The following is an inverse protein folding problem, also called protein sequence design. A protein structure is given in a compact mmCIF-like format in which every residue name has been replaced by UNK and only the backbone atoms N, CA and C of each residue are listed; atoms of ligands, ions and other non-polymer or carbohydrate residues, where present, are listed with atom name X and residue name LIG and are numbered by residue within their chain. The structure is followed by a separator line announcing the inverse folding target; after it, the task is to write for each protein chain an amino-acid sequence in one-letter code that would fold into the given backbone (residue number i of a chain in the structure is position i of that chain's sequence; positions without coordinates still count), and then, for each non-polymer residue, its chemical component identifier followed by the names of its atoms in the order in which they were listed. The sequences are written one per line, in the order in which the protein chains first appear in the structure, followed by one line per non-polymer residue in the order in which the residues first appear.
data_IF_038075965926
#
_entry.id   IF_038075965926
#
_cell.length_a   1.000
_cell.length_b   1.000
_cell.length_c   1.000
_cell.angle_alpha   90.00
_cell.angle_beta   90.00
_cell.angle_gamma   90.00
#
_symmetry.space_group_name_H-M   'P 1'
#
loop_
_entity.id
_entity.type
_entity.pdbx_description
1 polymer ?
#
# COMPACT_ATOMS: atom_id res chain seq x y z
N UNK A 1 17.56 7.36 -8.97
CA UNK A 1 16.46 7.39 -8.71
C UNK A 1 16.08 6.24 -7.65
N UNK A 2 15.68 5.66 -6.25
CA UNK A 2 15.45 4.52 -5.80
C UNK A 2 14.20 3.67 -6.08
N UNK A 3 14.33 2.54 -6.46
CA UNK A 3 12.73 2.23 -7.08
C UNK A 3 12.19 2.25 -6.46
N UNK A 4 10.75 2.56 -6.26
CA UNK A 4 9.57 2.72 -5.19
C UNK A 4 8.84 1.45 -5.04
N UNK A 5 9.73 -0.02 -4.42
CA UNK A 5 9.16 -0.97 -4.46
C UNK A 5 9.64 -1.44 -3.11
N UNK A 6 8.67 -1.72 -2.31
CA UNK A 6 8.86 -2.91 -1.09
C UNK A 6 8.68 -4.21 -1.27
N UNK A 7 10.21 -4.90 -0.76
CA UNK A 7 9.93 -6.07 -0.23
C UNK A 7 9.11 -6.53 1.05
N UNK A 8 8.56 -7.77 0.84
CA UNK A 8 7.65 -8.74 2.42
C UNK A 8 8.92 -8.74 3.04
N UNK A 9 10.20 -8.24 3.87
CA UNK A 9 10.84 -8.33 4.83
C UNK A 9 10.98 -6.72 5.20
N UNK A 10 9.96 -5.69 4.45
CA UNK A 10 10.26 -4.64 4.89
C UNK A 10 8.62 -4.17 5.26
N UNK A 11 7.59 -4.95 5.53
CA UNK A 11 6.35 -4.95 6.04
C UNK A 11 6.58 -5.72 7.80
N UNK A 12 5.52 -4.97 8.39
CA UNK A 12 5.49 -5.74 9.71
C UNK A 12 4.41 -6.52 9.20
N UNK A 13 4.17 -7.80 10.39
CA UNK A 13 2.95 -8.80 9.92
C UNK A 13 1.38 -8.26 9.96
N UNK A 14 0.98 -6.56 10.44
CA UNK A 14 0.00 -6.70 9.90
C UNK A 14 -0.37 -5.98 8.46
N UNK A 15 0.62 -5.32 8.12
CA UNK A 15 1.28 -5.03 6.76
C UNK A 15 0.94 -5.88 5.90
N UNK A 16 1.28 -7.09 6.00
CA UNK A 16 1.91 -8.58 5.17
C UNK A 16 0.85 -9.02 4.74
N UNK A 17 -0.03 -9.06 5.96
CA UNK A 17 -1.31 -9.92 6.14
C UNK A 17 -2.43 -8.70 5.54
N UNK A 18 -2.05 -7.49 5.61
CA UNK A 18 -3.27 -6.62 5.03
C UNK A 18 -3.09 -6.66 3.66
N UNK A 19 -1.74 -6.19 3.45
CA UNK A 19 -1.47 -6.16 1.83
C UNK A 19 -1.37 -7.62 1.00
N UNK A 20 -1.11 -8.48 1.37
CA UNK A 20 -1.25 -9.99 0.49
C UNK A 20 -2.70 -10.05 0.44
N UNK A 21 -3.65 -10.22 1.28
CA UNK A 21 -5.03 -9.92 1.37
C UNK A 21 -5.52 -9.34 0.25
N UNK A 22 -5.20 -7.73 0.29
CA UNK A 22 -5.87 -6.86 -0.73
C UNK A 22 -5.07 -7.42 -2.44
N UNK A 23 -3.75 -7.73 -2.26
CA UNK A 23 -3.02 -8.29 -3.64
C UNK A 23 -3.63 -9.64 -3.97
N UNK A 24 -4.32 -10.70 -3.40
CA UNK A 24 -5.20 -11.61 -3.90
C UNK A 24 -6.79 -11.02 -4.51
N UNK A 25 -7.15 -10.30 -3.23
CA UNK A 25 -8.37 -9.95 -3.65
C UNK A 25 -8.64 -8.92 -5.22
N UNK A 26 -7.37 -8.13 -5.42
CA UNK A 26 -7.12 -7.61 -6.84
C UNK A 26 -7.14 -8.67 -7.73
N UNK A 27 -6.13 -9.35 -8.22
CA UNK A 27 -5.69 -10.32 -8.78
C UNK A 27 -6.69 -11.70 -8.98
N UNK A 28 -7.31 -11.73 -8.04
CA UNK A 28 -8.76 -12.49 -7.78
C UNK A 28 -7.95 -14.39 -7.96
N UNK A 29 -7.03 -14.43 -6.78
CA UNK A 29 -6.38 -15.28 -6.56
C UNK A 29 -6.64 -15.94 -5.49
N UNK A 30 -7.29 -17.12 -4.93
CA UNK A 30 -7.74 -17.75 -3.86
C UNK A 30 -6.51 -18.30 -3.41
N UNK A 31 -5.01 -18.23 -2.70
CA UNK A 31 -4.30 -18.48 -2.19
C UNK A 31 -4.44 -19.04 -0.85
N UNK A 32 -3.91 -20.35 -0.81
CA UNK A 32 -4.10 -20.38 1.08
C UNK A 32 -3.38 -19.86 2.06
N UNK A 33 -4.28 -19.13 2.84
CA UNK A 33 -3.70 -18.27 3.37
C UNK A 33 -2.52 -18.43 4.39
N UNK A 34 -2.06 -20.12 4.67
CA UNK A 34 -0.83 -20.40 5.13
C UNK A 34 0.18 -20.49 4.52
N UNK A 35 -0.30 -20.18 2.86
CA UNK A 35 1.58 -20.00 1.96
C UNK A 35 2.31 -18.39 1.93
N UNK A 36 3.23 -19.03 2.74
CA UNK A 36 4.30 -18.24 2.60
C UNK A 36 4.96 -17.76 1.42
N UNK A 37 4.64 -16.31 0.35
CA UNK A 37 5.40 -16.38 -0.63
C UNK A 37 6.88 -15.41 -0.44
N UNK A 38 7.54 -15.49 -1.03
CA UNK A 38 8.56 -14.63 -0.88
C UNK A 38 8.80 -13.81 -1.60
N UNK A 39 9.83 -12.81 -2.26
CA UNK A 39 9.91 -11.59 -2.68
C UNK A 39 10.00 -11.59 -3.90
N UNK A 40 10.72 -12.61 -4.48
CA UNK A 40 10.61 -13.73 -6.28
C UNK A 40 9.31 -13.75 -6.33
N UNK A 41 8.18 -14.04 -6.03
CA UNK A 41 6.91 -14.51 -6.29
C UNK A 41 6.51 -13.02 -6.48
N UNK A 42 6.41 -12.41 -5.20
CA UNK A 42 5.84 -10.81 -5.73
C UNK A 42 6.09 -10.12 -7.16
N UNK A 43 7.64 -10.43 -7.56
CA UNK A 43 8.43 -9.76 -8.44
C UNK A 43 7.72 -10.06 -9.76
N UNK A 44 7.10 -11.34 -9.52
CA UNK A 44 6.37 -12.13 -11.03
C UNK A 44 5.28 -11.45 -10.58
N UNK A 45 4.26 -10.84 -10.52
CA UNK A 45 2.58 -10.56 -10.38
C UNK A 45 3.16 -9.37 -10.67
N UNK A 46 1.99 -8.97 -11.89
CA UNK A 46 1.48 -7.83 -12.71
C UNK A 46 0.69 -7.64 -12.42
N UNK A 47 0.18 -6.26 -11.88
CA UNK A 47 -1.64 -5.57 -11.80
C UNK A 47 -1.24 -4.39 -12.43
N UNK A 48 -2.49 -4.75 -13.14
CA UNK A 48 -2.52 -3.27 -14.07
C UNK A 48 -2.98 -2.47 -13.55
N UNK A 49 -2.75 -0.91 -14.04
CA UNK A 49 -2.40 0.14 -12.74
C UNK A 49 -4.23 0.48 -13.36
N UNK A 50 -4.79 0.60 -14.49
CA UNK A 50 -6.59 0.52 -14.66
C UNK A 50 -7.12 0.01 -13.29
N UNK A 51 -7.00 -1.52 -13.47
CA UNK A 51 -7.39 -1.88 -12.65
C UNK A 51 -7.43 -1.67 -11.28
N UNK A 52 -5.92 -1.63 -10.94
CA UNK A 52 -5.31 -1.00 -9.09
C UNK A 52 -6.03 0.06 -9.19
N UNK A 53 -6.54 1.30 -9.83
CA UNK A 53 -7.11 2.69 -9.51
C UNK A 53 -8.60 2.10 -8.95
N UNK A 54 -9.35 1.47 -10.51
CA UNK A 54 -10.46 1.01 -10.00
C UNK A 54 -10.78 0.06 -8.65
N UNK A 55 -9.91 -0.35 -8.62
CA UNK A 55 -10.42 -1.10 -6.92
C UNK A 55 -10.12 -0.12 -6.08
N UNK A 56 -9.26 0.37 -6.21
CA UNK A 56 -8.81 1.71 -4.61
C UNK A 56 -9.90 2.28 -4.28
N UNK A 57 -10.13 3.26 -6.21
CA UNK A 57 -11.56 3.87 -5.54
C UNK A 57 -12.80 3.22 -4.53
N UNK A 58 -12.93 1.71 -4.92
CA UNK A 58 -13.97 1.12 -4.69
C UNK A 58 -13.74 0.33 -3.44
N UNK A 59 -12.25 0.25 -2.73
CA UNK A 59 -12.09 0.19 -1.28
C UNK A 59 -11.69 1.09 -0.27
N UNK A 60 -11.14 2.23 -1.14
CA UNK A 60 -11.06 3.80 0.04
C UNK A 60 -11.96 4.81 -0.48
N UNK A 61 -13.22 4.76 -0.70
CA UNK A 61 -13.88 5.53 -1.21
C UNK A 61 -14.07 7.14 -0.59
N UNK A 62 -13.18 7.30 0.72
CA UNK A 62 -12.92 8.32 1.45
C UNK A 62 -11.77 9.26 1.07
N UNK A 63 -11.33 8.22 0.70
CA UNK A 63 -9.66 9.12 -0.67
C UNK A 63 -10.05 9.87 -1.99
N UNK A 64 -9.90 10.87 -1.76
CA UNK A 64 -9.95 11.91 -3.47
C UNK A 64 -9.46 10.98 -4.34
N UNK A 65 -10.23 11.34 -5.58
CA UNK A 65 -9.51 10.91 -7.38
C UNK A 65 -8.40 10.97 -7.22
N UNK A 66 -8.19 12.49 -6.74
CA UNK A 66 -6.90 13.41 -7.06
C UNK A 66 -5.45 12.80 -6.30
N UNK A 67 -5.66 12.04 -4.94
CA UNK A 67 -4.79 11.91 -3.64
C UNK A 67 -4.57 10.42 -4.62
N UNK A 68 -5.36 9.63 -4.87
CA UNK A 68 -5.07 8.06 -5.54
C UNK A 68 -4.38 8.39 -7.13
N UNK A 69 -4.75 9.49 -8.01
CA UNK A 69 -4.02 9.44 -9.39
C UNK A 69 -2.98 10.36 -9.25
N UNK A 70 -2.42 10.99 -7.74
CA UNK A 70 -0.92 11.43 -7.23
C UNK A 70 -0.14 10.14 -6.99
N UNK A 71 -0.55 9.41 -6.27
CA UNK A 71 -0.16 8.23 -5.40
C UNK A 71 0.59 7.32 -6.83
N UNK A 72 -0.75 7.08 -7.96
CA UNK A 72 -0.20 6.33 -8.93
C UNK A 72 1.47 7.15 -9.90
N UNK A 73 0.91 8.25 -9.92
CA UNK A 73 1.81 9.26 -10.69
C UNK A 73 3.34 8.64 -10.11
N UNK A 74 4.00 8.53 -8.62
CA UNK A 74 4.87 8.12 -8.46
C UNK A 74 5.67 6.87 -9.11
N UNK A 75 4.92 6.35 -9.14
CA UNK A 75 5.06 4.89 -9.69
C UNK A 75 5.49 5.08 -11.44
N UNK A 76 4.14 5.70 -12.27
CA UNK A 76 4.03 6.01 -13.49
C UNK A 76 3.47 7.20 -14.17
N UNK A 77 4.63 8.53 -14.40
CA UNK A 77 4.20 9.31 -14.94
C UNK A 77 2.99 9.86 -15.75
N UNK A 78 3.15 9.16 -16.72
CA UNK A 78 2.03 9.40 -17.74
C UNK A 78 1.47 7.72 -17.46
N UNK A 79 0.58 7.55 -16.54
CA UNK A 79 -0.14 6.16 -16.95
C UNK A 79 -0.91 6.02 -18.49
N UNK A 80 -0.06 4.22 -18.70
CA UNK A 80 -0.55 4.36 -20.39
C UNK A 80 -1.27 3.08 -20.38
N UNK A 81 -2.24 2.48 -21.08
CA UNK A 81 -3.00 1.38 -21.12
C UNK A 81 -2.02 0.45 -21.63
N UNK A 82 -1.91 -0.45 -20.29
CA UNK A 82 -0.63 -1.30 -20.59
C UNK A 82 -0.23 -1.49 -19.39
N UNK A 83 0.38 -0.31 -18.52
CA UNK A 83 1.14 -0.23 -17.25
C UNK A 83 0.68 -1.30 -16.46
N UNK A 84 1.95 -2.11 -16.07
CA UNK A 84 2.02 -3.11 -15.04
C UNK A 84 2.61 -2.07 -13.75
N UNK A 85 2.37 -2.50 -12.34
CA UNK A 85 2.90 -2.55 -11.47
C UNK A 85 3.45 -4.03 -10.89
N UNK A 86 4.80 -4.39 -10.36
CA UNK A 86 4.85 -5.46 -9.49
C UNK A 86 4.20 -5.88 -8.30
N UNK A 87 3.81 -6.75 -7.56
CA UNK A 87 3.88 -7.00 -6.44
C UNK A 87 4.78 -6.12 -5.07
N UNK A 88 6.18 -5.92 -5.34
CA UNK A 88 6.66 -5.05 -4.36
C UNK A 88 6.24 -3.62 -4.75
N UNK A 89 5.51 -3.31 -5.98
CA UNK A 89 5.25 -1.82 -6.32
C UNK A 89 3.23 -1.49 -5.46
N UNK A 90 2.94 -2.58 -5.77
CA UNK A 90 1.91 -2.31 -4.89
C UNK A 90 1.78 -2.44 -3.78
N UNK A 91 2.48 -3.05 -3.03
CA UNK A 91 2.61 -2.91 -1.52
C UNK A 91 3.01 -1.25 -1.27
N UNK A 92 3.99 -0.81 -2.47
CA UNK A 92 4.16 0.31 -2.30
C UNK A 92 3.19 1.74 -2.09
N UNK A 93 2.24 1.09 -3.11
CA UNK A 93 0.75 2.02 -3.31
C UNK A 93 -0.12 1.92 -1.98
N UNK A 94 -0.31 1.08 -1.97
CA UNK A 94 -0.82 0.46 -0.24
C UNK A 94 -0.65 1.53 0.49
N UNK A 95 1.01 1.14 1.00
CA UNK A 95 1.07 1.60 2.43
C UNK A 95 1.51 3.23 1.93
N UNK A 96 1.44 3.65 1.01
CA UNK A 96 0.89 5.33 0.25
C UNK A 96 -0.52 5.31 0.76
N UNK A 97 -1.07 5.10 0.46
CA UNK A 97 -2.30 4.71 0.57
C UNK A 97 -2.99 4.55 2.22
N UNK A 98 -2.51 4.26 2.89
CA UNK A 98 -2.35 4.38 4.38
C UNK A 98 -1.96 5.64 4.94
N UNK A 99 -0.84 5.80 4.51
CA UNK A 99 -0.31 7.31 4.91
C UNK A 99 -1.29 8.43 4.68
N UNK A 100 -1.64 8.40 3.29
CA UNK A 100 -3.39 9.16 2.61
C UNK A 100 -4.48 9.41 3.88
N UNK A 101 -4.83 8.13 4.31
CA UNK A 101 -5.97 7.83 4.56
C UNK A 101 -5.62 8.62 6.25
N UNK A 102 -4.06 8.15 6.86
CA UNK A 102 -3.82 8.53 8.46
C UNK A 102 -3.67 10.29 8.29
N UNK A 103 -4.16 11.31 7.14
CA UNK A 103 -4.07 12.52 6.82
C UNK A 103 -2.79 13.16 6.61
N UNK A 104 -1.83 12.31 5.93
CA UNK A 104 -0.26 12.93 5.83
C UNK A 104 -0.58 13.32 4.41
N UNK A 105 -0.10 14.34 4.33
CA UNK A 105 0.88 14.84 2.72
C UNK A 105 1.51 13.54 1.93
N UNK A 106 1.04 13.80 0.65
CA UNK A 106 1.69 12.76 -0.07
C UNK A 106 2.90 12.32 -0.53
N UNK A 107 4.07 12.05 0.03
CA UNK A 107 5.54 12.09 -0.44
C UNK A 107 5.94 10.60 -0.77
N UNK A 108 6.79 10.93 -1.89
CA UNK A 108 7.31 9.37 -2.00
C UNK A 108 8.32 8.26 -0.83
N UNK A 109 8.82 9.84 -0.10
CA UNK A 109 9.48 8.60 0.93
C UNK A 109 8.89 8.00 2.27
N UNK A 110 7.37 8.28 1.79
CA UNK A 110 6.75 7.58 2.77
C UNK A 110 6.63 5.72 2.60
N UNK A 111 7.12 5.60 1.40
CA UNK A 111 6.83 4.49 1.04
C UNK A 111 7.81 3.42 2.37
N UNK A 112 9.30 4.10 2.05
CA UNK A 112 9.67 3.29 3.40
C UNK A 112 9.13 3.74 4.81
N UNK A 113 8.17 4.52 5.23
CA UNK A 113 8.38 4.58 6.58
C UNK A 113 6.86 3.66 6.65
N UNK A 114 6.83 2.60 7.57
CA UNK A 114 5.90 1.85 8.10
C UNK A 114 4.60 2.75 8.39
N UNK A 115 3.57 2.30 7.66
CA UNK A 115 1.93 3.23 7.95
C UNK A 115 1.61 2.91 9.21
N UNK A 116 1.62 3.74 10.26
CA UNK A 116 0.84 3.93 11.67
C UNK A 116 -0.24 3.56 11.40
N UNK A 117 -1.19 2.81 11.56
CA UNK A 117 -2.18 2.38 12.32
C UNK A 117 -2.34 2.66 13.55
N UNK A 118 -2.02 3.47 14.09
CA UNK A 118 -2.38 3.80 15.57
C UNK A 118 -3.77 3.47 16.27
N UNK A 119 -4.16 2.48 16.53
CA UNK A 119 -4.81 2.11 17.49
C UNK A 119 -4.50 1.44 18.55
N UNK A 120 -3.84 1.54 19.25
CA UNK A 120 -3.54 1.18 21.01
C UNK A 120 -2.88 2.45 21.28
N UNK A 121 -3.52 3.19 22.47
CA UNK A 121 -2.57 3.42 23.65
C UNK A 121 -2.56 5.09 23.39
N UNK A 122 -3.16 6.00 23.16
CA UNK A 122 -3.63 7.36 23.38
C UNK A 122 -4.07 7.71 24.60
N UNK A 123 -3.05 6.96 25.57
CA UNK A 123 -3.41 7.88 26.87
C UNK A 123 -3.22 9.06 26.74
N UNK A 124 -4.05 10.19 27.27
CA UNK A 124 -4.00 11.58 27.92
C UNK A 124 -2.52 11.35 29.09
N UNK A 125 -1.26 11.14 29.19
CA UNK A 125 -0.47 11.58 30.59
C UNK A 125 -1.08 12.56 30.74
N UNK A 126 -1.65 12.71 31.72
CA UNK A 126 -2.45 13.78 32.69
C UNK A 126 -1.19 13.54 33.98
N UNK A 127 -0.61 14.26 33.59
CA UNK A 127 0.47 15.15 34.81
C UNK A 127 -0.33 15.48 36.12
N UNK A 128 0.01 14.35 36.67
CA UNK A 128 -0.48 14.44 38.60
C UNK A 128 0.89 14.88 38.54
N UNK A 129 0.76 16.08 38.95
CA UNK A 129 1.16 16.88 39.72
C UNK A 129 0.90 16.50 41.20
N UNK A 130 1.94 16.46 41.69
CA UNK A 130 2.59 15.85 43.51
C UNK A 130 3.35 16.33 43.77
#
# INVERSE_FOLDING_TARGET
MRPLTLHVSALNDAEYELYTSCLNDLIDIHDDPDTVHDDSYYEHISVGVRELRAWLRGRYPELSTADLDSILKFFHANITPGDGLTGGQFFAVLRLVTHARNGKSLDRSLVFVQGERLMYGSYPSSRMDE
#
